data_IF_433709292743
#
_entry.id   IF_433709292743
#
_cell.length_a   1.000
_cell.length_b   1.000
_cell.length_c   1.000
_cell.angle_alpha   90.00
_cell.angle_beta   90.00
_cell.angle_gamma   90.00
#
_symmetry.space_group_name_H-M   'P 1'
#
loop_
_entity.id
_entity.type
_entity.pdbx_description
1 polymer ?
#
# COMPACT_ATOMS: atom_id res chain seq x y z
N UNK A 1 -11.97 40.46 -16.29
CA UNK A 1 -11.46 39.22 -15.56
C UNK A 1 -10.25 38.59 -15.86
N UNK A 2 -9.01 38.80 -15.07
CA UNK A 2 -7.77 38.17 -15.76
C UNK A 2 -7.90 36.61 -14.98
N UNK A 3 -7.84 35.71 -15.84
CA UNK A 3 -7.61 34.45 -15.02
C UNK A 3 -5.68 34.15 -15.06
N UNK A 4 -5.39 34.39 -13.55
CA UNK A 4 -4.31 34.51 -13.65
C UNK A 4 -4.04 32.61 -13.58
N UNK A 5 -2.90 32.22 -14.53
CA UNK A 5 -2.41 30.79 -14.66
C UNK A 5 -0.98 30.46 -13.93
N UNK A 6 -0.76 29.73 -13.43
CA UNK A 6 0.67 29.44 -12.71
C UNK A 6 1.51 28.40 -13.67
N UNK A 7 2.58 28.38 -14.08
CA UNK A 7 3.05 27.58 -15.24
C UNK A 7 4.45 27.56 -14.28
N UNK A 8 4.39 26.22 -14.00
CA UNK A 8 5.30 24.93 -13.44
C UNK A 8 6.06 24.42 -14.57
N UNK A 9 7.85 24.75 -14.58
CA UNK A 9 8.62 24.22 -14.59
C UNK A 9 9.11 22.89 -14.20
N UNK A 10 8.91 21.79 -14.99
CA UNK A 10 10.10 20.64 -14.20
C UNK A 10 10.85 20.51 -15.24
N UNK A 11 12.34 19.95 -14.99
CA UNK A 11 13.39 19.69 -16.24
C UNK A 11 13.72 17.68 -15.49
N UNK A 12 13.05 17.02 -16.77
CA UNK A 12 13.81 15.86 -16.83
C UNK A 12 14.32 15.33 -17.84
N UNK A 13 15.72 14.58 -17.47
CA UNK A 13 16.83 14.19 -18.76
C UNK A 13 16.87 15.33 -20.05
N UNK A 14 17.01 16.30 -19.44
CA UNK A 14 17.50 17.27 -20.73
C UNK A 14 16.04 18.26 -21.41
N UNK A 15 14.85 18.17 -21.05
CA UNK A 15 13.67 18.45 -21.94
C UNK A 15 13.10 19.62 -20.83
N UNK A 16 12.46 20.10 -21.01
CA UNK A 16 11.69 21.12 -20.13
C UNK A 16 10.14 20.79 -20.65
N UNK A 17 9.67 20.51 -19.66
CA UNK A 17 8.00 20.37 -20.04
C UNK A 17 7.41 21.28 -19.26
N UNK A 18 6.17 22.10 -19.29
CA UNK A 18 5.46 22.76 -18.71
C UNK A 18 3.69 22.37 -18.87
N UNK A 19 3.50 22.59 -17.74
CA UNK A 19 1.98 22.16 -17.45
C UNK A 19 1.39 23.46 -16.68
N UNK A 20 0.30 23.76 -17.44
CA UNK A 20 -0.60 24.37 -16.64
C UNK A 20 -1.80 24.25 -15.85
N UNK A 21 -1.61 24.96 -14.33
CA UNK A 21 -3.14 24.32 -13.71
C UNK A 21 -3.61 25.51 -13.04
N UNK A 22 -5.04 25.56 -13.14
CA UNK A 22 -6.22 26.89 -12.59
C UNK A 22 -5.77 27.50 -11.22
N UNK A 23 -5.63 28.23 -10.91
CA UNK A 23 -5.45 29.01 -9.97
C UNK A 23 -7.22 28.84 -8.86
N UNK A 24 -8.36 28.28 -9.42
CA UNK A 24 -9.40 27.52 -8.96
C UNK A 24 -9.14 25.96 -8.24
N UNK A 25 -8.10 25.44 -8.68
CA UNK A 25 -7.58 24.18 -8.38
C UNK A 25 -6.99 24.21 -6.54
N UNK A 26 -5.75 25.56 -6.31
CA UNK A 26 -4.86 25.52 -5.85
C UNK A 26 -5.58 25.70 -4.19
N UNK A 27 -6.74 26.32 -4.29
CA UNK A 27 -7.02 26.47 -2.73
C UNK A 27 -8.36 25.20 -2.23
N UNK A 28 -7.84 24.40 -3.13
CA UNK A 28 -8.96 23.08 -2.48
C UNK A 28 -8.31 21.90 -2.24
N UNK A 29 -6.88 21.36 -2.57
CA UNK A 29 -6.41 20.74 -2.90
C UNK A 29 -4.81 20.40 -1.83
N UNK A 30 -4.50 18.91 -1.10
CA UNK A 30 -3.50 19.15 -0.18
C UNK A 30 -2.59 19.17 -0.97
N UNK A 31 -0.95 19.54 -0.64
CA UNK A 31 0.21 19.31 -1.35
C UNK A 31 0.14 18.03 -1.98
N UNK A 32 0.00 17.02 -1.65
CA UNK A 32 -0.14 15.74 -1.69
C UNK A 32 -0.86 15.30 -3.74
N UNK A 33 -2.12 15.87 -3.04
CA UNK A 33 -3.32 15.73 -4.17
C UNK A 33 -2.63 16.69 -5.18
N UNK A 34 -2.15 17.96 -5.18
CA UNK A 34 -1.57 18.48 -6.17
C UNK A 34 -0.55 17.69 -6.75
N UNK A 35 0.43 17.22 -6.07
CA UNK A 35 1.43 16.42 -6.68
C UNK A 35 0.93 15.19 -7.43
N UNK A 36 0.02 14.69 -6.76
CA UNK A 36 -0.41 13.47 -7.55
C UNK A 36 -0.90 13.59 -8.70
N UNK A 37 -1.43 15.01 -9.24
CA UNK A 37 -2.45 15.34 -10.28
C UNK A 37 -1.51 16.03 -11.59
N UNK A 38 -0.37 16.33 -10.85
CA UNK A 38 1.09 17.16 -11.44
C UNK A 38 1.88 15.99 -11.99
N UNK A 39 1.87 14.36 -11.49
CA UNK A 39 2.55 13.40 -11.68
C UNK A 39 1.86 12.51 -12.70
N UNK A 40 0.60 12.58 -12.35
CA UNK A 40 -0.12 11.49 -13.46
C UNK A 40 -0.36 12.38 -14.80
N UNK A 41 -0.36 13.97 -15.04
CA UNK A 41 -0.47 14.26 -16.25
C UNK A 41 0.73 14.08 -16.56
N UNK A 42 2.03 14.20 -16.36
CA UNK A 42 3.81 14.09 -16.83
C UNK A 42 3.62 12.69 -17.21
N UNK A 43 3.45 11.54 -16.54
CA UNK A 43 3.12 10.00 -17.07
C UNK A 43 2.79 9.76 -18.25
N UNK A 44 1.55 10.64 -18.24
CA UNK A 44 0.63 10.34 -19.36
C UNK A 44 1.33 10.57 -21.24
N UNK A 45 1.70 12.11 -20.47
CA UNK A 45 2.29 13.01 -21.83
C UNK A 45 3.48 12.13 -22.22
N UNK A 46 4.36 11.45 -21.65
CA UNK A 46 5.72 10.68 -21.83
C UNK A 46 5.37 9.27 -22.72
N UNK A 47 4.70 8.51 -21.81
CA UNK A 47 3.29 7.18 -22.49
C UNK A 47 3.83 7.36 -24.27
N UNK A 48 2.68 8.40 -24.51
CA UNK A 48 2.49 8.58 -25.97
C UNK A 48 3.86 9.20 -26.88
N UNK A 49 5.00 9.12 -26.51
CA UNK A 49 6.15 9.83 -27.29
C UNK A 49 7.03 8.27 -27.85
N UNK A 50 6.95 6.73 -27.45
CA UNK A 50 7.76 5.98 -27.92
C UNK A 50 7.44 5.21 -28.84
N UNK A 51 7.63 5.04 -30.03
CA UNK A 51 7.84 4.26 -30.67
C UNK A 51 9.01 4.23 -31.40
N UNK A 52 10.23 2.74 -31.57
CA UNK A 52 11.60 2.98 -31.60
C UNK A 52 12.00 2.20 -32.72
N UNK A 53 12.30 3.33 -34.06
CA UNK A 53 12.76 2.91 -35.16
C UNK A 53 13.96 2.41 -34.94
N UNK A 54 14.47 1.04 -35.66
CA UNK A 54 15.49 0.45 -35.72
C UNK A 54 16.77 1.38 -36.76
N UNK A 55 17.94 1.00 -35.93
CA UNK A 55 19.35 1.92 -36.59
C UNK A 55 20.29 0.94 -36.26
N UNK A 56 20.99 0.69 -37.16
CA UNK A 56 22.10 -0.24 -37.38
C UNK A 56 23.18 -0.54 -36.37
N UNK A 57 24.07 -1.50 -36.18
CA UNK A 57 25.01 -1.40 -35.73
C UNK A 57 26.50 -1.51 -36.29
N UNK A 58 27.88 -0.69 -36.13
CA UNK A 58 28.56 -0.84 -36.79
C UNK A 58 29.98 -2.11 -36.40
N UNK A 59 30.73 -2.53 -37.20
CA UNK A 59 30.77 -3.98 -37.02
C UNK A 59 32.22 -3.39 -36.04
N UNK A 60 32.73 -4.43 -35.24
CA UNK A 60 34.02 -4.46 -34.29
C UNK A 60 35.22 -5.10 -35.45
N UNK A 61 36.23 -3.97 -34.83
CA UNK A 61 37.16 -4.94 -35.42
C UNK A 61 38.72 -5.55 -34.23
N UNK A 62 39.04 -6.61 -34.44
CA UNK A 62 39.43 -7.68 -33.33
C UNK A 62 40.71 -7.12 -32.69
N UNK A 63 39.90 -7.34 -31.32
CA UNK A 63 41.39 -7.30 -30.00
C UNK A 63 42.41 -8.38 -29.75
N UNK A 64 43.67 -7.73 -29.73
CA UNK A 64 45.04 -9.35 -29.91
C UNK A 64 44.84 -9.94 -28.75
N UNK A 65 45.01 -11.48 -28.93
CA UNK A 65 45.56 -12.81 -28.26
C UNK A 65 46.43 -12.61 -27.22
N UNK A 66 46.12 -12.49 -25.93
CA UNK A 66 46.91 -12.72 -24.68
C UNK A 66 47.33 -14.15 -24.13
N UNK A 67 48.91 -14.21 -24.47
CA UNK A 67 49.44 -15.48 -23.78
C UNK A 67 49.18 -15.69 -22.32
N UNK A 68 49.09 -16.87 -22.06
CA UNK A 68 48.51 -17.58 -20.85
C UNK A 68 49.51 -17.39 -19.92
N UNK A 69 48.85 -17.08 -18.45
CA UNK A 69 49.85 -16.82 -17.36
C UNK A 69 50.11 -18.39 -16.57
N UNK A 70 51.13 -18.13 -15.55
CA UNK A 70 51.36 -19.88 -15.59
C UNK A 70 50.01 -19.90 -14.57
N UNK A 71 49.91 -21.10 -13.43
CA UNK A 71 49.18 -21.81 -13.05
C UNK A 71 49.79 -21.14 -11.37
N UNK A 72 48.62 -21.27 -11.15
CA UNK A 72 48.36 -20.73 -9.15
C UNK A 72 48.62 -22.38 -8.46
N UNK A 73 49.48 -22.42 -7.57
CA UNK A 73 50.24 -23.04 -6.76
C UNK A 73 49.05 -23.29 -5.69
N UNK A 74 48.46 -24.52 -5.48
CA UNK A 74 47.56 -24.70 -4.37
C UNK A 74 47.48 -24.28 -2.96
N UNK A 75 46.83 -23.34 -3.08
CA UNK A 75 46.31 -23.04 -1.35
C UNK A 75 45.66 -24.32 -0.44
N UNK A 76 46.26 -24.35 1.23
CA UNK A 76 45.32 -25.17 1.87
C UNK A 76 44.35 -24.95 2.34
N UNK A 77 43.42 -25.89 2.51
CA UNK A 77 41.82 -25.68 2.70
C UNK A 77 41.68 -25.26 4.16
N UNK A 78 40.78 -24.33 3.92
CA UNK A 78 40.37 -23.67 5.95
C UNK A 78 39.91 -24.83 6.30
N UNK A 79 39.82 -24.77 7.30
CA UNK A 79 39.31 -25.40 8.73
C UNK A 79 37.45 -25.20 8.31
N UNK A 80 36.83 -25.96 9.05
CA UNK A 80 35.32 -25.78 8.92
C UNK A 80 35.02 -25.18 9.68
N UNK A 81 34.43 -24.08 10.35
CA UNK A 81 33.49 -22.97 10.76
C UNK A 81 32.20 -23.74 11.28
N UNK A 82 32.22 -23.75 12.75
CA UNK A 82 31.20 -24.77 13.73
C UNK A 82 29.60 -24.05 13.25
N UNK A 83 28.94 -25.17 13.22
CA UNK A 83 27.50 -24.81 12.68
C UNK A 83 26.48 -24.32 13.35
N UNK A 84 25.84 -23.38 12.74
CA UNK A 84 25.04 -22.52 13.30
C UNK A 84 24.28 -23.07 14.42
N UNK A 85 24.47 -22.16 16.19
CA UNK A 85 23.52 -23.14 17.00
C UNK A 85 22.36 -22.15 16.36
N UNK A 86 21.34 -22.96 15.99
CA UNK A 86 19.50 -22.16 15.79
C UNK A 86 19.24 -21.86 17.24
N UNK A 87 18.84 -20.74 17.42
CA UNK A 87 18.10 -20.64 18.54
C UNK A 87 16.81 -20.99 18.55
N UNK A 88 16.20 -22.08 19.07
CA UNK A 88 14.41 -21.98 18.63
C UNK A 88 14.02 -20.82 18.79
N UNK A 89 13.11 -20.92 17.41
CA UNK A 89 12.28 -20.07 17.16
C UNK A 89 11.32 -19.72 18.70
N UNK A 90 10.49 -18.88 19.00
CA UNK A 90 9.79 -18.71 19.95
C UNK A 90 8.22 -19.32 19.41
N UNK A 91 7.59 -20.32 20.42
CA UNK A 91 6.59 -21.01 20.02
C UNK A 91 5.70 -19.58 19.24
N UNK A 92 4.64 -20.24 18.45
CA UNK A 92 3.32 -18.75 17.90
C UNK A 92 2.62 -18.92 19.00
N UNK A 93 2.74 -17.22 20.16
CA UNK A 93 2.11 -17.08 20.76
C UNK A 93 0.63 -17.18 20.12
N UNK A 94 -0.28 -18.02 20.40
CA UNK A 94 -1.60 -18.09 20.05
C UNK A 94 -2.02 -16.60 20.79
N UNK A 95 -2.16 -15.45 20.09
CA UNK A 95 -3.17 -14.35 20.92
C UNK A 95 -4.66 -14.38 21.24
N UNK A 96 -4.82 -14.36 22.40
CA UNK A 96 -6.33 -14.32 22.34
C UNK A 96 -7.23 -13.36 21.03
N UNK A 97 -8.32 -13.84 20.13
CA UNK A 97 -8.75 -13.05 19.40
C UNK A 97 -9.88 -12.02 20.63
N UNK A 98 -9.37 -10.79 20.11
CA UNK A 98 -11.03 -9.95 20.37
C UNK A 98 -11.82 -10.56 19.67
N UNK A 99 -13.10 -10.07 20.46
CA UNK A 99 -13.97 -11.03 20.21
C UNK A 99 -15.20 -10.14 19.12
N UNK A 100 -14.82 -9.47 18.69
CA UNK A 100 -15.40 -8.08 16.82
C UNK A 100 -14.83 -7.96 16.25
N UNK A 101 -15.38 -7.90 15.04
CA UNK A 101 -14.39 -7.66 13.64
C UNK A 101 -14.56 -6.18 13.62
N UNK A 102 -13.29 -5.82 13.16
CA UNK A 102 -13.38 -4.19 13.06
C UNK A 102 -13.64 -3.64 12.18
N UNK A 103 -14.61 -2.52 11.88
CA UNK A 103 -15.00 -1.51 10.29
C UNK A 103 -14.33 -0.64 10.48
N UNK A 104 -14.19 0.20 9.22
CA UNK A 104 -13.60 1.48 8.95
C UNK A 104 -14.40 2.34 7.96
N UNK A 105 -13.53 3.23 7.65
CA UNK A 105 -13.79 4.01 6.33
C UNK A 105 -12.60 4.99 6.11
N UNK A 106 -12.08 5.01 4.93
CA UNK A 106 -11.58 5.98 4.72
C UNK A 106 -12.29 7.30 3.99
N UNK A 107 -12.37 8.35 4.74
CA UNK A 107 -13.16 9.45 4.18
C UNK A 107 -12.29 10.53 3.72
N UNK A 108 -13.00 11.01 2.50
CA UNK A 108 -11.98 11.86 1.73
C UNK A 108 -12.28 12.86 2.28
N UNK A 109 -12.92 13.73 2.95
CA UNK A 109 -13.62 14.77 3.85
C UNK A 109 -12.97 14.73 5.12
N UNK A 110 -12.12 13.53 5.50
CA UNK A 110 -11.82 13.54 7.04
C UNK A 110 -12.79 13.62 8.23
N UNK A 111 -13.92 13.78 7.92
CA UNK A 111 -14.91 13.87 9.06
C UNK A 111 -15.73 12.17 8.96
N UNK A 112 -15.22 11.64 9.90
CA UNK A 112 -15.84 10.60 10.57
C UNK A 112 -17.03 10.86 11.67
N UNK A 113 -17.76 12.05 12.42
CA UNK A 113 -18.97 11.74 12.71
C UNK A 113 -20.10 12.18 11.19
N UNK A 114 -19.73 12.92 10.92
CA UNK A 114 -20.57 13.24 9.34
C UNK A 114 -20.84 11.83 8.84
N UNK A 115 -19.70 11.12 8.57
CA UNK A 115 -20.41 9.90 7.88
C UNK A 115 -20.75 8.87 8.70
N UNK A 116 -20.22 8.64 9.93
CA UNK A 116 -20.85 7.61 11.19
C UNK A 116 -22.66 8.10 11.40
N UNK A 117 -23.19 9.59 11.45
CA UNK A 117 -24.65 9.79 11.29
C UNK A 117 -25.05 9.55 10.02
N UNK A 118 -24.46 9.82 8.76
CA UNK A 118 -24.73 9.08 7.97
C UNK A 118 -25.34 7.50 7.59
N UNK A 119 -24.15 6.87 8.15
CA UNK A 119 -24.85 5.62 8.40
C UNK A 119 -25.72 4.69 9.14
N UNK A 120 -25.44 5.61 10.33
CA UNK A 120 -25.96 5.38 11.72
C UNK A 120 -25.58 4.14 12.94
N UNK A 121 -24.22 4.33 12.61
CA UNK A 121 -22.80 3.43 13.07
C UNK A 121 -21.23 3.83 13.64
N UNK A 122 -20.60 3.56 14.28
CA UNK A 122 -19.58 4.17 14.82
C UNK A 122 -18.13 3.24 14.42
N UNK A 123 -17.79 3.33 13.94
CA UNK A 123 -16.26 3.23 12.92
C UNK A 123 -15.32 2.82 14.12
N UNK A 124 -14.96 1.76 13.51
CA UNK A 124 -13.10 1.05 14.91
C UNK A 124 -12.33 1.93 14.12
N UNK A 125 -12.05 1.89 12.74
CA UNK A 125 -10.76 2.41 11.97
C UNK A 125 -11.43 3.51 11.71
N UNK A 126 -10.56 4.67 11.58
CA UNK A 126 -10.63 5.73 10.63
C UNK A 126 -8.80 5.63 9.60
N UNK A 127 -9.23 5.51 8.48
CA UNK A 127 -8.04 5.52 7.22
C UNK A 127 -7.41 6.65 7.02
N UNK A 128 -5.70 6.65 6.76
CA UNK A 128 -5.52 8.17 6.00
C UNK A 128 -4.77 7.83 5.06
N UNK A 129 -4.28 8.61 4.09
CA UNK A 129 -3.23 8.32 3.09
C UNK A 129 -1.96 9.38 3.47
N UNK A 130 -1.21 8.82 3.70
CA UNK A 130 -0.13 10.48 4.20
C UNK A 130 1.19 9.92 3.57
N UNK A 131 1.65 11.09 2.86
CA UNK A 131 3.29 10.81 2.12
C UNK A 131 4.52 10.50 2.96
N UNK A 132 5.43 10.33 2.31
CA UNK A 132 6.78 10.42 2.82
C UNK A 132 7.07 12.04 3.15
N UNK A 133 7.70 12.09 4.29
CA UNK A 133 7.71 13.36 4.77
C UNK A 133 6.95 14.01 5.21
N UNK A 134 5.57 13.97 5.21
CA UNK A 134 4.76 14.13 5.81
C UNK A 134 4.56 14.31 8.00
N UNK A 135 5.31 13.32 8.04
CA UNK A 135 5.41 13.34 9.73
C UNK A 135 4.23 12.85 10.22
N UNK A 136 4.26 11.84 11.47
CA UNK A 136 3.47 11.35 11.80
C UNK A 136 2.21 12.15 12.24
N UNK A 137 0.91 11.40 12.02
CA UNK A 137 -0.40 12.35 12.19
C UNK A 137 -0.50 12.08 13.64
N UNK A 138 0.11 12.65 14.78
CA UNK A 138 -0.30 12.66 16.01
C UNK A 138 -1.17 13.74 16.71
N UNK A 139 -1.79 14.76 15.35
CA UNK A 139 -2.48 15.41 15.97
C UNK A 139 -3.73 14.91 15.61
N UNK A 140 -4.59 14.22 15.33
CA UNK A 140 -5.71 13.27 15.08
C UNK A 140 -6.57 12.91 16.63
N UNK A 141 -7.23 13.09 16.62
CA UNK A 141 -8.63 13.49 17.84
C UNK A 141 -9.02 11.82 18.45
N UNK A 142 -8.76 10.42 17.05
CA UNK A 142 -9.16 9.30 16.90
C UNK A 142 -8.78 8.45 18.17
N UNK A 143 -7.59 8.50 18.98
CA UNK A 143 -7.48 8.15 20.39
C UNK A 143 -8.47 8.23 21.08
N UNK A 144 -8.90 9.53 21.01
CA UNK A 144 -9.97 10.57 21.90
C UNK A 144 -10.91 10.07 21.67
N UNK A 145 -11.36 9.48 20.63
CA UNK A 145 -12.52 8.99 20.12
C UNK A 145 -12.90 7.23 20.30
N UNK A 146 -11.54 6.51 20.66
CA UNK A 146 -11.66 5.29 21.17
C UNK A 146 -11.41 4.32 19.46
N UNK A 147 -10.56 5.61 18.82
CA UNK A 147 -10.21 4.57 17.04
C UNK A 147 -9.14 3.79 16.87
N UNK A 148 -9.02 3.45 16.28
CA UNK A 148 -7.87 2.91 15.32
C UNK A 148 -7.50 4.07 14.44
N UNK A 149 -6.06 4.44 14.30
CA UNK A 149 -5.78 4.98 13.30
C UNK A 149 -4.78 4.28 12.38
N UNK A 150 -5.76 4.41 11.18
CA UNK A 150 -4.59 3.31 9.46
C UNK A 150 -4.07 4.16 8.73
N UNK A 151 -3.02 3.72 8.54
CA UNK A 151 -2.15 4.72 7.67
C UNK A 151 -1.93 4.15 6.75
N UNK A 152 -2.39 4.17 5.49
CA UNK A 152 -1.45 4.18 4.08
C UNK A 152 -0.13 4.56 4.00
N UNK A 153 0.50 4.62 4.31
CA UNK A 153 2.17 5.19 4.26
C UNK A 153 2.48 5.58 2.71
N UNK A 154 2.48 6.21 2.08
CA UNK A 154 2.76 6.66 0.39
C UNK A 154 4.34 7.29 0.15
N UNK A 155 4.72 5.73 -0.05
CA UNK A 155 6.52 6.02 -0.40
C UNK A 155 7.14 7.09 -1.26
N UNK A 156 6.28 8.18 -1.86
CA UNK A 156 6.53 9.20 -2.74
C UNK A 156 8.01 10.05 -2.74
N UNK A 157 8.64 9.58 -3.44
CA UNK A 157 9.85 10.54 -3.29
C UNK A 157 11.40 10.26 -2.68
N UNK A 158 10.78 8.76 -2.61
CA UNK A 158 12.06 7.99 -1.23
C UNK A 158 11.92 6.54 -2.18
N UNK A 159 13.10 6.14 -2.51
CA UNK A 159 13.54 4.48 -3.19
C UNK A 159 13.48 3.84 -2.12
N UNK A 160 13.37 2.15 -2.61
CA UNK A 160 13.49 0.91 -1.54
C UNK A 160 15.01 1.06 -1.34
N UNK A 161 15.52 1.12 -2.19
CA UNK A 161 16.94 1.11 -1.83
C UNK A 161 17.50 2.26 -0.79
N UNK A 162 17.17 3.30 -0.80
CA UNK A 162 17.22 4.69 0.22
C UNK A 162 16.66 4.15 1.57
N UNK A 163 15.80 3.34 1.62
CA UNK A 163 15.53 2.24 2.92
C UNK A 163 16.28 1.25 3.16
N UNK A 164 16.69 0.60 2.45
CA UNK A 164 17.70 -0.73 2.93
C UNK A 164 18.62 0.09 2.90
N UNK A 165 19.49 1.05 2.67
CA UNK A 165 21.09 1.47 2.51
C UNK A 165 20.43 2.43 3.78
N UNK A 166 19.37 2.46 4.94
CA UNK A 166 19.60 3.32 5.96
C UNK A 166 19.72 4.81 5.93
N UNK A 167 19.57 5.34 4.60
CA UNK A 167 19.31 7.05 4.27
C UNK A 167 17.91 7.34 4.88
N UNK A 168 17.08 6.82 4.75
CA UNK A 168 15.34 7.19 5.76
C UNK A 168 15.68 6.55 7.11
N UNK A 169 16.67 6.21 7.70
CA UNK A 169 16.61 5.59 9.13
C UNK A 169 15.65 7.20 10.07
N UNK A 170 16.55 8.12 10.10
CA UNK A 170 16.39 8.88 11.18
C UNK A 170 14.69 9.16 10.68
N UNK A 171 14.67 9.86 9.34
CA UNK A 171 13.26 9.71 8.95
C UNK A 171 12.04 9.00 9.56
N UNK A 172 12.27 7.95 9.63
CA UNK A 172 11.62 6.53 9.82
C UNK A 172 11.76 6.36 11.34
N UNK A 173 12.46 6.26 11.96
CA UNK A 173 12.71 6.58 13.62
C UNK A 173 11.99 7.84 14.00
N UNK A 174 11.89 8.98 13.71
CA UNK A 174 11.30 9.80 13.95
C UNK A 174 9.91 9.56 14.23
N UNK A 175 9.38 8.93 13.22
CA UNK A 175 7.83 8.82 12.63
C UNK A 175 7.67 7.80 13.91
N UNK A 176 8.08 6.59 14.23
CA UNK A 176 8.04 5.36 15.11
C UNK A 176 7.91 5.88 16.29
N UNK A 177 9.04 6.95 16.76
CA UNK A 177 8.85 8.09 18.06
C UNK A 177 7.67 8.59 18.38
N UNK A 178 6.92 9.32 17.15
CA UNK A 178 5.72 9.57 17.32
C UNK A 178 4.44 8.97 17.81
N UNK A 179 4.63 7.91 16.65
CA UNK A 179 3.89 6.95 16.73
C UNK A 179 3.41 6.21 18.22
N UNK A 180 5.03 6.04 18.99
CA UNK A 180 4.78 5.66 20.51
C UNK A 180 4.31 6.53 21.10
N UNK A 181 4.57 7.65 21.23
CA UNK A 181 4.32 8.81 22.30
C UNK A 181 2.70 9.42 21.73
N UNK A 182 1.89 9.02 20.43
CA UNK A 182 0.39 9.20 20.41
C UNK A 182 0.15 7.97 21.46
N UNK A 183 0.27 6.76 21.09
CA UNK A 183 -0.14 5.56 22.56
C UNK A 183 -1.22 5.59 22.28
N UNK A 184 -1.78 5.59 21.34
CA UNK A 184 -3.53 5.01 20.74
C UNK A 184 -2.79 3.50 19.41
N UNK A 185 -4.04 3.17 19.54
CA UNK A 185 -3.83 1.47 18.39
C UNK A 185 -3.62 2.61 17.10
N UNK A 186 -2.20 2.00 16.11
CA UNK A 186 -1.93 2.51 14.92
C UNK A 186 -1.76 0.97 14.26
N UNK A 187 -2.64 1.10 13.10
CA UNK A 187 -2.52 0.09 12.03
C UNK A 187 -1.37 0.87 10.61
N UNK A 188 -0.21 0.32 10.29
CA UNK A 188 0.67 1.14 9.48
C UNK A 188 0.99 0.15 7.98
N UNK A 189 0.41 0.68 7.14
CA UNK A 189 0.29 -0.06 5.57
C UNK A 189 1.18 0.58 4.72
N UNK A 190 2.56 0.44 5.51
CA UNK A 190 3.66 0.65 4.26
C UNK A 190 3.88 -0.11 3.17
N UNK A 191 3.83 0.66 1.81
CA UNK A 191 4.41 -0.27 0.33
C UNK A 191 3.36 -0.98 0.26
N UNK A 192 1.86 -0.56 0.65
CA UNK A 192 0.75 -1.29 0.08
C UNK A 192 0.98 -1.13 -1.26
N UNK A 193 -0.44 -2.52 -1.48
CA UNK A 193 -0.39 -2.79 -3.51
C UNK A 193 1.01 -3.07 -4.15
N UNK A 194 1.77 -3.40 -3.60
CA UNK A 194 3.35 -3.72 -3.64
C UNK A 194 3.39 -4.28 -5.09
N UNK A 195 2.69 -5.38 -5.07
CA UNK A 195 2.40 -6.46 -6.20
C UNK A 195 1.66 -5.88 -7.13
N UNK A 196 1.36 -4.35 -7.31
CA UNK A 196 0.88 -3.45 -8.27
C UNK A 196 1.84 -2.40 -9.11
N UNK A 197 1.02 -2.05 -10.32
CA UNK A 197 2.55 -1.36 -11.14
C UNK A 197 2.31 0.09 -11.50
N UNK A 198 1.47 0.59 -10.82
CA UNK A 198 1.27 1.91 -10.70
C UNK A 198 1.87 2.74 -9.44
N UNK A 199 2.57 2.25 -8.68
CA UNK A 199 3.27 2.91 -7.43
C UNK A 199 4.80 2.82 -7.56
N UNK A 200 5.25 3.60 -7.21
CA UNK A 200 6.80 3.96 -7.15
C UNK A 200 7.35 3.27 -6.08
N UNK A 201 6.69 2.19 -5.27
CA UNK A 201 7.36 1.14 -4.51
C UNK A 201 7.03 -0.28 -5.25
N UNK A 202 6.04 -0.18 -6.05
CA UNK A 202 5.65 -1.47 -6.44
C UNK A 202 7.07 -2.41 -6.90
N UNK A 203 6.99 -3.65 -6.84
CA UNK A 203 8.09 -4.63 -6.67
C UNK A 203 8.47 -4.89 -8.63
N UNK A 204 7.30 -4.86 -9.48
CA UNK A 204 8.29 -4.46 -10.60
C UNK A 204 8.56 -3.54 -11.37
N UNK A 205 8.10 -2.23 -10.67
CA UNK A 205 8.58 -0.73 -11.00
C UNK A 205 9.75 -0.32 -10.94
N UNK A 206 10.46 -0.12 -12.30
CA UNK A 206 11.76 0.43 -12.23
C UNK A 206 12.71 -0.58 -11.89
N UNK A 207 13.81 -0.06 -11.13
CA UNK A 207 15.01 -0.99 -10.55
C UNK A 207 14.27 -2.15 -8.97
N UNK A 208 13.25 -1.87 -8.81
CA UNK A 208 12.55 -2.50 -7.40
C UNK A 208 12.61 -4.08 -7.95
N UNK A 209 12.55 -4.82 -7.41
CA UNK A 209 11.72 -6.00 -7.18
C UNK A 209 11.29 -6.42 -5.69
N UNK A 210 10.30 -7.96 -5.71
CA UNK A 210 9.79 -8.13 -4.48
C UNK A 210 10.81 -8.36 -3.65
N UNK A 211 11.93 -9.10 -3.59
CA UNK A 211 13.11 -9.08 -2.75
C UNK A 211 13.63 -7.84 -2.29
N UNK A 212 13.38 -6.37 -3.09
CA UNK A 212 14.02 -4.94 -2.00
C UNK A 212 12.91 -4.62 -1.56
N UNK A 213 11.22 -5.21 -2.30
CA UNK A 213 10.14 -4.79 -1.10
C UNK A 213 10.62 -5.73 0.08
N UNK A 214 10.98 -6.62 0.20
CA UNK A 214 11.10 -7.69 1.59
C UNK A 214 12.57 -7.12 2.47
N UNK A 215 13.37 -6.52 1.72
CA UNK A 215 14.51 -5.73 2.55
C UNK A 215 14.10 -4.69 2.84
N UNK A 216 13.28 -3.90 2.60
CA UNK A 216 12.94 -2.68 2.74
C UNK A 216 11.87 -2.34 3.96
N UNK A 217 10.72 -3.63 3.65
CA UNK A 217 9.79 -3.85 5.11
C UNK A 217 10.65 -4.43 5.92
N UNK A 218 11.48 -5.39 6.14
CA UNK A 218 12.03 -5.79 7.66
C UNK A 218 12.69 -4.56 8.18
N UNK A 219 13.89 -3.98 7.52
CA UNK A 219 14.65 -2.67 7.82
C UNK A 219 13.58 -1.96 8.19
N UNK A 220 12.57 -0.93 7.68
CA UNK A 220 11.67 -0.73 8.14
C UNK A 220 10.82 -1.03 10.33
N UNK A 221 10.34 -2.67 9.87
CA UNK A 221 9.91 -2.94 10.61
C UNK A 221 10.63 -2.92 12.04
N UNK A 222 12.01 -3.36 11.84
CA UNK A 222 12.89 -3.37 12.89
C UNK A 222 13.25 -2.05 13.80
N UNK A 223 13.14 -0.71 12.77
CA UNK A 223 13.16 0.58 13.39
C UNK A 223 11.96 0.63 14.18
N UNK A 224 11.18 -0.05 14.33
CA UNK A 224 9.94 0.61 14.99
C UNK A 224 9.67 -0.55 15.97
N UNK A 225 10.78 -1.19 16.61
CA UNK A 225 10.82 -2.33 17.66
C UNK A 225 10.25 -1.95 19.07
N UNK A 226 10.63 -0.67 19.50
CA UNK A 226 10.06 0.29 20.37
C UNK A 226 8.52 0.75 20.59
N UNK A 227 7.71 0.69 19.26
CA UNK A 227 6.41 1.49 19.12
C UNK A 227 5.24 -0.17 19.32
N UNK A 228 5.25 -0.27 20.28
CA UNK A 228 4.23 -1.64 20.50
C UNK A 228 3.12 -1.00 20.28
N UNK A 229 2.69 -0.46 20.18
CA UNK A 229 0.91 0.27 19.61
C UNK A 229 0.62 0.32 18.45
N UNK A 230 1.49 0.26 17.44
CA UNK A 230 1.87 0.11 16.07
C UNK A 230 1.62 -1.38 15.39
N UNK A 231 1.19 -1.51 14.48
CA UNK A 231 0.88 -3.02 13.73
C UNK A 231 0.74 -2.49 12.47
N UNK A 232 1.83 -3.27 12.13
CA UNK A 232 2.12 -3.61 10.73
C UNK A 232 1.27 -4.52 9.49
N UNK A 233 -0.07 -3.57 8.85
CA UNK A 233 -0.49 -4.90 7.74
C UNK A 233 0.28 -4.96 6.53
N UNK A 234 -0.03 -6.00 6.22
CA UNK A 234 1.17 -6.77 4.87
C UNK A 234 -0.36 -6.59 4.02
N UNK A 235 -0.52 -5.43 3.20
CA UNK A 235 -1.99 -5.03 2.18
C UNK A 235 -1.09 -5.10 1.04
N UNK A 236 -1.33 -6.45 0.05
CA UNK A 236 -1.68 -6.45 -1.16
C UNK A 236 -3.14 -5.93 -2.02
N UNK A 237 -2.43 -6.01 -3.17
CA UNK A 237 -3.90 -5.97 -4.29
C UNK A 237 -4.23 -6.71 -4.57
N UNK A 238 -5.19 -7.67 -4.63
CA UNK A 238 -6.24 -8.70 -4.54
C UNK A 238 -5.24 -9.33 -6.01
N UNK A 239 -5.15 -9.06 -7.24
CA UNK A 239 -4.49 -9.70 -7.90
C UNK A 239 -2.83 -8.89 -8.59
N UNK A 240 -2.31 -9.99 -8.99
CA UNK A 240 -0.81 -9.35 -9.41
C UNK A 240 -1.06 -8.91 -10.57
N UNK A 241 -0.14 -7.43 -10.51
CA UNK A 241 -0.48 -6.54 -12.03
C UNK A 241 1.38 -6.47 -11.97
N UNK A 242 2.08 -6.79 -12.54
CA UNK A 242 1.50 -7.48 -14.07
C UNK A 242 1.39 -9.32 -13.51
N UNK A 243 0.44 -9.73 -14.03
CA UNK A 243 0.36 -11.32 -13.44
C UNK A 243 1.64 -11.93 -13.57
N UNK A 244 2.58 -12.16 -12.99
CA UNK A 244 3.96 -13.02 -13.98
C UNK A 244 4.20 -13.96 -12.79
N UNK A 245 4.84 -15.30 -12.69
CA UNK A 245 5.74 -15.66 -11.50
C UNK A 245 6.83 -15.43 -11.01
N UNK A 246 7.04 -13.76 -11.49
CA UNK A 246 7.98 -13.33 -10.48
C UNK A 246 7.40 -11.79 -9.79
N UNK A 247 6.10 -12.13 -9.30
CA UNK A 247 5.34 -11.17 -9.11
C UNK A 247 4.40 -11.50 -8.12
N UNK A 248 4.47 -12.38 -8.03
CA UNK A 248 3.17 -13.40 -6.68
C UNK A 248 3.21 -12.84 -5.70
N UNK A 249 1.99 -13.20 -5.09
CA UNK A 249 1.85 -12.17 -3.67
C UNK A 249 3.09 -12.38 -2.50
N UNK A 250 2.79 -14.00 -3.40
CA UNK A 250 3.98 -15.01 -1.88
C UNK A 250 5.88 -14.56 -1.74
N UNK A 251 6.10 -14.09 -3.13
CA UNK A 251 7.29 -13.39 -3.64
C UNK A 251 7.63 -11.74 -2.26
N UNK A 252 6.39 -11.05 -2.24
CA UNK A 252 6.35 -10.08 -1.25
C UNK A 252 6.30 -10.31 0.14
N UNK A 253 6.05 -11.70 0.60
CA UNK A 253 5.91 -11.62 2.39
C UNK A 253 7.27 -11.81 2.92
N UNK A 254 7.02 -10.93 3.88
CA UNK A 254 8.51 -11.19 4.77
C UNK A 254 8.77 -12.11 5.59
N UNK A 255 8.12 -12.81 6.08
CA UNK A 255 7.47 -13.37 7.14
C UNK A 255 6.78 -13.60 8.16
N UNK A 256 6.44 -14.29 9.01
CA UNK A 256 5.28 -13.63 10.39
C UNK A 256 6.00 -13.03 11.22
N UNK A 257 6.55 -12.52 10.90
CA UNK A 257 7.41 -12.13 12.29
C UNK A 257 7.46 -10.56 12.54
N UNK A 258 7.40 -10.70 11.12
CA UNK A 258 7.35 -8.95 10.27
C UNK A 258 5.70 -8.50 10.31
N UNK A 259 5.36 -9.20 10.50
CA UNK A 259 3.54 -9.08 9.95
C UNK A 259 2.10 -9.45 11.15
N UNK A 260 1.60 -8.06 11.82
CA UNK A 260 0.64 -8.53 12.65
C UNK A 260 -0.79 -8.90 11.86
N UNK A 261 -1.08 -8.21 10.52
CA UNK A 261 -1.91 -8.68 9.73
C UNK A 261 -1.82 -8.83 8.08
N UNK A 262 -2.40 -9.46 7.92
CA UNK A 262 -2.53 -10.11 6.25
C UNK A 262 -3.60 -8.98 6.00
N UNK A 263 -3.40 -8.09 4.39
CA UNK A 263 -4.52 -7.14 3.83
C UNK A 263 -4.57 -7.38 2.65
N UNK A 264 -5.71 -6.89 1.78
CA UNK A 264 -6.06 -7.52 0.61
C UNK A 264 -7.08 -6.06 0.21
N UNK A 265 -6.38 -5.11 -0.31
CA UNK A 265 -6.72 -4.07 -1.20
C UNK A 265 -7.74 -4.75 -2.38
N UNK A 266 -8.98 -4.16 -3.07
CA UNK A 266 -9.86 -4.66 -3.53
C UNK A 266 -11.24 -3.95 -4.17
N UNK A 267 -11.15 -3.98 -5.57
CA UNK A 267 -12.20 -2.91 -6.13
C UNK A 267 -13.04 -3.45 -7.41
N UNK A 268 -14.78 -3.20 -6.64
CA UNK A 268 -15.67 -3.52 -7.99
C UNK A 268 -15.36 -2.53 -8.85
N UNK A 269 -14.53 -2.92 -10.41
CA UNK A 269 -14.74 -1.20 -11.14
C UNK A 269 -16.16 -1.34 -12.27
N UNK A 270 -16.99 -2.14 -11.92
CA UNK A 270 -18.73 -1.94 -12.42
C UNK A 270 -18.70 -3.26 -13.40
N UNK A 271 -17.79 -4.17 -13.40
CA UNK A 271 -18.10 -5.24 -14.27
C UNK A 271 -17.76 -6.95 -13.27
N UNK A 272 -17.14 -6.38 -11.75
CA UNK A 272 -17.27 -7.47 -11.02
C UNK A 272 -18.30 -7.95 -10.02
N UNK A 273 -19.56 -7.94 -10.31
CA UNK A 273 -20.80 -7.77 -9.42
C UNK A 273 -21.02 -9.04 -8.35
N UNK A 274 -19.96 -9.23 -8.01
CA UNK A 274 -20.14 -10.23 -6.41
C UNK A 274 -18.35 -9.87 -5.68
N UNK A 275 -18.43 -9.84 -4.45
CA UNK A 275 -17.39 -9.70 -3.72
C UNK A 275 -16.85 -10.78 -4.02
N UNK A 276 -17.10 -12.14 -4.17
CA UNK A 276 -16.45 -13.12 -4.29
C UNK A 276 -15.42 -13.24 -5.44
N UNK A 277 -16.12 -12.38 -6.43
CA UNK A 277 -15.23 -12.79 -8.05
C UNK A 277 -13.92 -11.51 -7.83
N UNK A 278 -14.17 -10.07 -6.60
CA UNK A 278 -13.31 -9.48 -6.17
C UNK A 278 -12.35 -10.03 -5.33
N UNK A 279 -12.03 -11.04 -4.41
CA UNK A 279 -11.81 -11.08 -3.36
C UNK A 279 -10.93 -13.10 -3.21
N UNK A 280 -12.35 -13.43 -3.79
CA UNK A 280 -11.45 -14.95 -3.23
C UNK A 280 -10.35 -15.32 -3.76
N UNK A 281 -9.55 -15.51 -4.49
CA UNK A 281 -8.20 -15.80 -4.67
C UNK A 281 -7.48 -15.31 -3.89
N UNK A 282 -7.36 -13.60 -3.65
CA UNK A 282 -6.66 -12.91 -2.63
C UNK A 282 -6.56 -13.91 -1.42
N UNK A 283 -8.15 -13.99 -0.82
CA UNK A 283 -8.14 -14.62 0.58
C UNK A 283 -7.68 -16.00 0.67
N UNK A 284 -7.99 -16.81 -0.59
CA UNK A 284 -7.48 -18.39 -0.47
C UNK A 284 -6.05 -18.05 -0.65
N UNK A 285 -5.44 -17.33 -0.54
CA UNK A 285 -3.49 -17.17 -0.66
C UNK A 285 -3.32 -16.89 1.01
N UNK A 286 -4.31 -15.48 1.21
CA UNK A 286 -3.94 -15.01 2.47
C UNK A 286 -4.03 -15.36 3.81
N UNK A 287 -5.19 -16.45 3.52
CA UNK A 287 -5.24 -17.47 4.89
C UNK A 287 -4.13 -18.69 4.95
N UNK A 288 -3.29 -19.16 4.06
CA UNK A 288 -2.10 -19.63 4.21
C UNK A 288 -1.34 -19.13 4.96
N UNK A 289 -0.92 -18.25 5.55
CA UNK A 289 -0.46 -17.25 6.39
C UNK A 289 -0.68 -17.16 8.04
N UNK A 290 -1.79 -17.68 8.38
CA UNK A 290 -2.45 -18.25 9.48
C UNK A 290 -2.04 -16.78 10.25
N UNK A 291 -2.38 -15.45 9.41
CA UNK A 291 -2.92 -13.97 10.21
C UNK A 291 -4.00 -13.38 10.12
N UNK A 292 -4.54 -12.82 11.03
CA UNK A 292 -5.96 -11.87 10.89
C UNK A 292 -5.41 -11.57 9.56
N UNK A 293 -7.04 -11.83 8.89
CA UNK A 293 -6.85 -11.00 7.77
C UNK A 293 -7.66 -9.66 7.59
N UNK A 294 -6.79 -8.34 6.96
CA UNK A 294 -8.01 -6.86 6.82
C UNK A 294 -8.06 -6.68 5.48
N UNK A 295 -9.52 -6.69 5.03
CA UNK A 295 -9.83 -6.50 3.84
C UNK A 295 -9.56 -4.59 4.24
N UNK A 296 -7.93 -4.16 3.80
CA UNK A 296 -7.56 -3.02 3.79
C UNK A 296 -8.17 -1.75 3.38
N UNK A 297 -8.82 -2.52 1.91
CA UNK A 297 -9.34 -0.88 1.09
C UNK A 297 -10.33 -1.72 0.14
N UNK A 298 -11.41 -1.85 0.01
CA UNK A 298 -12.59 -1.97 -0.57
C UNK A 298 -13.74 -1.02 -0.97
N UNK A 299 -14.04 -0.76 -2.25
CA UNK A 299 -15.42 -0.90 -2.69
C UNK A 299 -16.27 -1.06 -3.42
N UNK A 300 -17.05 -0.81 -4.16
CA UNK A 300 -18.15 -0.89 -5.73
C UNK A 300 -18.57 0.39 -6.18
N UNK A 301 -18.00 0.08 -7.59
CA UNK A 301 -18.87 1.14 -8.39
C UNK A 301 -20.45 1.87 -8.26
N UNK A 302 -20.79 2.83 -7.98
CA UNK A 302 -22.46 3.02 -7.97
C UNK A 302 -22.76 2.45 -9.32
N UNK A 303 -23.90 1.64 -8.94
CA UNK A 303 -24.46 1.06 -10.29
C UNK A 303 -26.12 0.00 -9.27
N UNK A 304 -27.03 -0.57 -10.49
CA UNK A 304 -27.88 -1.38 -9.65
C UNK A 304 -27.46 -2.60 -8.58
N UNK A 305 -26.41 -3.23 -9.02
CA UNK A 305 -25.91 -3.93 -8.24
C UNK A 305 -25.19 -3.89 -6.98
N UNK A 306 -24.50 -2.38 -6.83
CA UNK A 306 -23.75 -2.36 -5.78
C UNK A 306 -24.68 -2.41 -4.57
N UNK A 307 -25.71 -2.57 -3.94
CA UNK A 307 -26.27 -2.65 -2.89
C UNK A 307 -26.56 -4.53 -2.21
N UNK A 308 -26.50 -5.02 -3.47
CA UNK A 308 -26.21 -7.10 -3.91
C UNK A 308 -24.82 -6.85 -3.17
N UNK A 309 -23.32 -6.18 -3.93
CA UNK A 309 -22.52 -6.40 -3.72
C UNK A 309 -22.30 -6.11 -2.33
N UNK A 310 -22.20 -5.29 -1.54
CA UNK A 310 -22.16 -4.47 -0.43
C UNK A 310 -22.89 -5.98 0.78
N UNK A 311 -24.05 -6.23 0.57
CA UNK A 311 -25.15 -7.03 1.18
C UNK A 311 -24.10 -8.41 1.64
N UNK A 312 -23.68 -8.70 0.16
CA UNK A 312 -23.08 -10.09 0.06
C UNK A 312 -21.88 -10.22 0.53
N UNK A 313 -20.94 -9.04 0.30
CA UNK A 313 -19.85 -8.47 0.74
C UNK A 313 -19.55 -8.96 2.41
N UNK A 314 -20.27 -8.03 3.24
CA UNK A 314 -20.42 -7.68 4.43
C UNK A 314 -21.12 -8.85 5.00
N UNK A 315 -21.83 -9.99 4.56
CA UNK A 315 -21.98 -11.17 5.33
C UNK A 315 -21.11 -12.14 5.28
N UNK A 316 -20.09 -12.05 4.02
CA UNK A 316 -19.15 -13.18 3.94
C UNK A 316 -18.03 -12.51 4.98
N UNK A 317 -17.44 -11.01 4.81
CA UNK A 317 -16.66 -10.85 6.03
C UNK A 317 -16.76 -11.15 7.30
N UNK A 318 -18.57 -10.89 7.74
CA UNK A 318 -18.47 -11.20 8.66
C UNK A 318 -18.99 -12.36 9.28
N UNK A 319 -18.53 -13.83 8.56
CA UNK A 319 -18.93 -15.16 9.08
C UNK A 319 -17.61 -15.38 8.74
N UNK A 320 -16.54 -15.23 7.70
CA UNK A 320 -15.13 -15.71 7.84
C UNK A 320 -14.67 -15.57 9.67
N UNK A 321 -14.01 -16.80 10.16
CA UNK A 321 -13.18 -16.37 11.01
C UNK A 321 -11.89 -16.26 10.94
N UNK A 322 -11.29 -16.02 10.12
CA UNK A 322 -10.13 -15.48 9.41
C UNK A 322 -10.06 -14.06 9.12
N UNK A 323 -11.35 -13.57 8.76
CA UNK A 323 -11.01 -12.04 8.61
C UNK A 323 -11.25 -10.84 9.85
N UNK A 324 -10.17 -10.36 10.17
CA UNK A 324 -10.25 -9.44 11.23
C UNK A 324 -11.50 -8.46 10.70
N UNK A 325 -11.31 -7.66 9.72
CA UNK A 325 -12.34 -6.23 9.31
C UNK A 325 -12.00 -6.29 8.07
N UNK A 326 -12.56 -4.96 7.94
CA UNK A 326 -12.87 -4.18 7.06
C UNK A 326 -12.62 -2.66 6.71
N UNK A 327 -12.11 -2.22 5.54
CA UNK A 327 -11.95 -0.24 5.61
C UNK A 327 -12.50 -0.11 4.20
N UNK A 328 -13.73 0.42 4.34
CA UNK A 328 -14.43 1.02 2.54
C UNK A 328 -13.62 2.23 2.67
N UNK A 329 -13.43 2.28 0.86
CA UNK A 329 -12.90 3.41 0.52
C UNK A 329 -14.01 4.67 -0.08
N UNK A 330 -14.15 5.60 1.02
CA UNK A 330 -15.80 6.07 1.12
C UNK A 330 -14.95 7.71 -0.10
N UNK A 331 -14.77 7.88 -1.53
CA UNK A 331 -14.72 8.92 -1.91
C UNK A 331 -15.27 8.75 -3.34
N UNK A 332 -15.46 9.70 -3.99
CA UNK A 332 -15.27 9.88 -5.45
C UNK A 332 -14.66 10.23 -6.24
N UNK A 333 -14.55 9.22 -7.05
CA UNK A 333 -12.83 9.17 -7.29
C UNK A 333 -12.86 8.39 -9.12
N UNK A 334 -11.99 7.44 -9.52
CA UNK A 334 -12.03 6.67 -10.77
C UNK A 334 -13.32 5.97 -10.79
N UNK A 335 -14.22 5.44 -10.01
CA UNK A 335 -15.56 5.64 -9.73
C UNK A 335 -16.37 5.91 -8.50
N UNK A 336 -17.59 6.42 -8.34
CA UNK A 336 -18.36 6.81 -7.68
C UNK A 336 -18.81 5.75 -6.47
N UNK A 337 -17.34 5.46 -5.16
CA UNK A 337 -17.19 4.50 -4.27
C UNK A 337 -17.83 4.86 -3.38
N UNK A 338 -18.29 6.01 -2.83
CA UNK A 338 -19.38 6.93 -2.27
C UNK A 338 -20.63 5.22 -1.44
N UNK A 339 -20.59 5.21 -0.30
CA UNK A 339 -21.70 4.37 -0.02
C UNK A 339 -23.16 4.97 -0.11
N UNK A 340 -23.31 6.23 -0.22
CA UNK A 340 -24.33 7.02 -0.35
C UNK A 340 -24.40 7.73 -2.32
N UNK A 341 -23.62 6.58 -3.01
CA UNK A 341 -23.97 6.64 -4.48
C UNK A 341 -25.34 6.92 -4.72
N UNK A 342 -25.97 5.52 -4.01
CA UNK A 342 -27.69 5.88 -4.32
C UNK A 342 -27.87 4.92 -3.19
N UNK A 343 -29.85 5.64 -3.35
CA UNK A 343 -29.66 4.63 -1.63
C UNK A 343 -30.27 3.33 -1.54
N UNK A 344 -30.47 2.69 -2.10
CA UNK A 344 -30.08 1.13 -1.72
C UNK A 344 -28.70 0.79 -1.66
N UNK A 345 -28.21 1.04 -2.15
CA UNK A 345 -25.91 1.34 -1.31
C UNK A 345 -26.12 1.92 -0.43
N UNK A 346 -26.75 3.09 0.25
CA UNK A 346 -26.71 3.29 1.37
C UNK A 346 -27.43 2.46 2.31
N UNK A 347 -29.08 2.24 1.75
CA UNK A 347 -29.23 0.98 2.90
C UNK A 347 -28.87 -0.26 3.00
N UNK A 348 -28.19 -0.74 2.37
CA UNK A 348 -27.30 -2.35 2.10
C UNK A 348 -26.04 -1.90 3.01
N UNK A 349 -25.28 -0.75 2.91
CA UNK A 349 -24.41 -0.77 3.68
C UNK A 349 -24.58 -0.14 5.73
N UNK A 350 -25.52 0.37 5.61
CA UNK A 350 -26.15 0.39 6.55
C UNK A 350 -26.71 -0.46 7.57
N UNK A 351 -27.34 -1.41 6.89
CA UNK A 351 -28.08 -2.64 7.45
C UNK A 351 -26.49 -3.55 7.87
N UNK A 352 -25.63 -3.57 6.97
CA UNK A 352 -24.42 -4.64 7.04
C UNK A 352 -23.58 -3.89 8.19
N UNK A 353 -23.13 -2.62 8.81
CA UNK A 353 -22.33 -2.50 9.75
C UNK A 353 -23.23 -2.13 11.49
N UNK A 354 -24.68 -2.07 10.93
CA UNK A 354 -25.49 -1.96 12.63
C UNK A 354 -25.34 -3.58 12.86
N UNK A 355 -24.81 -4.80 12.57
CA UNK A 355 -24.39 -5.81 12.97
C UNK A 355 -23.20 -6.82 12.51
N UNK A 356 -22.15 -5.62 12.76
CA UNK A 356 -20.85 -6.51 12.71
C UNK A 356 -19.80 -6.54 13.55
#
# INVERSE_FOLDING_TARGET
>A
MHKSKIVLLTVLAGSILTTTVSAATIGRLSTSQLYQSIYSKIINKIGARTTPTKTQTPALAPTPVKNPNPAPTPTPAPTPAPAPVTSPAPAPVSAPVNTGKLWGAYLSDGNASSFESLVGAKMDVQAYFYGWGDGFPGNSNLKSQGKTLAIFWEQYGCTLDDIISGNEDAYIKQFASDAKAYGGPVMLMPFHEMNGNWDPWGGTVGSNTPAKVVSAWKHMYDLFAGASNVKFVWAVNNNSVPDTSTNEIADYYPGSSYVDYVGVDGFNFGDQWTFSSVFSDALSQLRSYNKPILISSMASAAGSQKASWITEGLKLISSDPSIAGFIWFNENKEQNWLVNSDPASLQAFKTGVQNF
#
